data_IF_135358600426
#
_entry.id   IF_135358600426
#
_cell.length_a   1.000
_cell.length_b   1.000
_cell.length_c   1.000
_cell.angle_alpha   90.00
_cell.angle_beta   90.00
_cell.angle_gamma   90.00
#
_symmetry.space_group_name_H-M   'P 1'
#
loop_
_entity.id
_entity.type
_entity.pdbx_description
1 polymer ?
#
# COMPACT_ATOMS: atom_id res chain seq x y z
N UNK A 1 -12.19 -39.39 2.83
CA UNK A 1 -10.87 -38.68 2.75
C UNK A 1 -10.86 -37.28 2.48
N UNK A 2 -9.68 -37.21 3.13
CA UNK A 2 -9.34 -35.42 3.76
C UNK A 2 -8.66 -34.95 2.58
N UNK A 3 -9.98 -33.89 1.60
CA UNK A 3 -8.94 -33.29 0.76
C UNK A 3 -7.66 -32.94 0.69
N UNK A 4 -6.77 -33.18 0.19
CA UNK A 4 -5.21 -32.49 0.57
C UNK A 4 -5.59 -30.69 -0.01
N UNK A 5 -4.90 -30.04 0.83
CA UNK A 5 -5.92 -28.73 1.21
C UNK A 5 -4.76 -28.05 0.02
N UNK A 6 -3.14 -28.62 -0.45
CA UNK A 6 -2.42 -27.62 -1.64
C UNK A 6 -3.45 -28.15 -3.03
N UNK A 7 -3.75 -29.30 -3.06
CA UNK A 7 -4.21 -29.50 -4.24
C UNK A 7 -5.66 -28.63 -4.52
N UNK A 8 -6.20 -28.46 -3.29
CA UNK A 8 -7.70 -27.43 -3.38
C UNK A 8 -7.19 -26.15 -3.95
N UNK A 9 -6.19 -25.98 -2.92
CA UNK A 9 -5.95 -24.22 -3.10
C UNK A 9 -5.11 -23.75 -4.72
N UNK A 10 -4.18 -25.07 -5.35
CA UNK A 10 -3.94 -24.74 -6.95
C UNK A 10 -5.08 -24.57 -7.62
N UNK A 11 -6.32 -25.66 -7.54
CA UNK A 11 -7.15 -25.72 -8.06
C UNK A 11 -8.44 -24.14 -8.02
N UNK A 12 -8.26 -23.64 -6.84
CA UNK A 12 -8.88 -21.90 -6.69
C UNK A 12 -8.11 -21.26 -7.33
N UNK A 13 -6.44 -21.48 -7.52
CA UNK A 13 -5.66 -20.31 -8.42
C UNK A 13 -6.22 -20.35 -9.87
N UNK A 14 -6.19 -21.39 -9.87
CA UNK A 14 -6.68 -21.37 -11.79
C UNK A 14 -8.21 -20.95 -12.06
N UNK A 15 -8.89 -21.31 -11.29
CA UNK A 15 -10.22 -20.48 -11.31
C UNK A 15 -10.09 -19.10 -11.04
N UNK A 16 -9.13 -18.44 -10.23
CA UNK A 16 -9.37 -17.30 -9.78
C UNK A 16 -8.28 -16.69 -10.77
N UNK A 17 -7.15 -16.76 -11.21
CA UNK A 17 -6.13 -16.33 -12.82
C UNK A 17 -7.33 -16.44 -13.91
N UNK A 18 -8.22 -17.66 -14.34
CA UNK A 18 -8.84 -17.68 -15.20
C UNK A 18 -9.90 -16.41 -15.34
N UNK A 19 -10.49 -16.52 -14.32
CA UNK A 19 -11.56 -15.35 -13.69
C UNK A 19 -10.74 -13.56 -14.16
N UNK A 20 -9.31 -13.44 -13.94
CA UNK A 20 -9.05 -12.03 -13.96
C UNK A 20 -8.72 -12.03 -14.91
N UNK A 21 -8.30 -13.43 -15.70
CA UNK A 21 -8.34 -12.61 -17.63
C UNK A 21 -9.28 -12.71 -18.39
N UNK A 22 -10.38 -13.55 -17.90
CA UNK A 22 -11.91 -12.93 -18.57
C UNK A 22 -12.53 -11.50 -18.22
N UNK A 23 -11.93 -10.68 -17.30
CA UNK A 23 -12.81 -9.62 -17.51
C UNK A 23 -11.66 -8.71 -18.34
N UNK A 24 -10.87 -9.05 -18.43
CA UNK A 24 -9.82 -8.11 -19.67
C UNK A 24 -9.95 -8.47 -21.07
N UNK A 25 -10.02 -9.45 -21.33
CA UNK A 25 -9.89 -10.51 -22.93
C UNK A 25 -11.02 -11.09 -23.04
N UNK A 26 -11.17 -11.07 -24.29
CA UNK A 26 -12.45 -11.98 -24.88
C UNK A 26 -12.16 -13.72 -24.95
N UNK A 27 -12.69 -14.54 -24.88
CA UNK A 27 -12.91 -15.75 -24.43
C UNK A 27 -11.67 -16.49 -24.93
N UNK A 28 -11.32 -16.40 -26.52
CA UNK A 28 -10.23 -16.77 -27.15
C UNK A 28 -8.71 -16.06 -26.37
N UNK A 29 -8.74 -14.71 -26.38
CA UNK A 29 -7.54 -13.99 -25.71
C UNK A 29 -7.58 -14.09 -24.57
N UNK A 30 -8.58 -14.66 -23.86
CA UNK A 30 -7.90 -15.36 -21.97
C UNK A 30 -7.32 -17.24 -22.18
N UNK A 31 -8.42 -17.66 -23.35
CA UNK A 31 -7.86 -19.01 -23.35
C UNK A 31 -6.06 -18.93 -23.51
N UNK A 32 -5.67 -18.00 -24.75
CA UNK A 32 -4.39 -18.32 -25.20
C UNK A 32 -3.37 -17.64 -24.09
N UNK A 33 -3.65 -16.23 -23.23
CA UNK A 33 -3.19 -16.30 -22.10
C UNK A 33 -3.17 -17.23 -21.22
N UNK A 34 -3.67 -17.72 -20.87
CA UNK A 34 -4.14 -18.61 -19.45
C UNK A 34 -3.24 -20.04 -20.24
N UNK A 35 -3.36 -20.36 -21.18
CA UNK A 35 -2.45 -21.25 -21.57
C UNK A 35 -1.07 -20.85 -21.78
N UNK A 36 -0.50 -19.94 -22.20
CA UNK A 36 0.76 -19.42 -21.99
C UNK A 36 1.29 -19.73 -20.78
N UNK A 37 0.58 -19.30 -19.58
CA UNK A 37 0.80 -18.58 -18.60
C UNK A 37 1.15 -19.97 -17.84
N UNK A 38 -0.34 -21.23 -17.91
CA UNK A 38 0.23 -22.41 -17.70
C UNK A 38 1.00 -23.32 -18.09
N UNK A 39 1.60 -22.91 -19.30
CA UNK A 39 2.54 -23.51 -19.98
C UNK A 39 4.06 -23.04 -19.38
N UNK A 40 4.42 -21.95 -18.80
CA UNK A 40 5.36 -21.43 -18.21
C UNK A 40 5.20 -21.65 -16.79
N UNK A 41 4.27 -21.72 -15.81
CA UNK A 41 4.09 -22.36 -14.63
C UNK A 41 4.99 -23.77 -14.66
N UNK A 42 3.86 -24.32 -15.26
CA UNK A 42 4.50 -26.22 -15.73
C UNK A 42 5.28 -26.27 -16.08
N UNK A 43 6.33 -26.06 -17.17
CA UNK A 43 7.55 -25.59 -16.80
C UNK A 43 8.48 -25.69 -15.77
N UNK A 44 8.18 -24.88 -15.15
CA UNK A 44 8.80 -24.09 -14.31
C UNK A 44 8.68 -25.45 -13.15
N UNK A 45 7.58 -25.86 -13.30
CA UNK A 45 7.31 -27.03 -12.53
C UNK A 45 7.78 -28.09 -12.22
N UNK A 46 7.59 -29.10 -13.91
CA UNK A 46 8.29 -29.74 -13.92
C UNK A 46 10.02 -29.73 -13.63
N UNK A 47 10.83 -28.22 -14.36
CA UNK A 47 11.83 -28.52 -13.52
C UNK A 47 12.29 -28.54 -12.06
N UNK A 48 11.89 -27.86 -11.15
CA UNK A 48 11.75 -27.61 -9.93
C UNK A 48 11.80 -28.99 -9.27
N UNK A 49 11.16 -30.70 -9.81
CA UNK A 49 10.98 -31.65 -9.66
C UNK A 49 12.46 -32.26 -9.23
N UNK A 50 13.09 -31.78 -10.30
CA UNK A 50 14.41 -32.53 -11.02
C UNK A 50 15.85 -31.41 -9.86
N UNK A 51 15.23 -30.19 -9.11
CA UNK A 51 16.07 -29.74 -8.75
C UNK A 51 15.83 -29.26 -7.45
N UNK A 52 15.28 -30.04 -6.71
CA UNK A 52 15.11 -30.13 -5.05
C UNK A 52 16.10 -30.38 -4.12
N UNK A 53 16.50 -29.16 -3.15
CA UNK A 53 17.75 -29.27 -2.10
C UNK A 53 17.65 -30.79 -1.83
N UNK A 54 18.60 -31.26 -1.54
CA UNK A 54 19.06 -32.45 -0.27
C UNK A 54 18.66 -32.17 0.82
N UNK A 55 19.18 -30.93 0.94
CA UNK A 55 19.49 -30.30 2.41
C UNK A 55 19.14 -28.91 2.45
N UNK A 56 18.27 -28.32 3.80
CA UNK A 56 18.02 -26.80 3.66
C UNK A 56 19.22 -26.18 4.73
N UNK A 57 20.18 -25.34 4.62
CA UNK A 57 20.58 -25.02 5.48
C UNK A 57 19.91 -23.88 5.96
N UNK A 58 19.93 -23.83 7.79
CA UNK A 58 19.27 -23.05 8.52
C UNK A 58 19.42 -21.79 9.00
N UNK A 59 18.87 -20.50 8.61
CA UNK A 59 18.83 -19.41 9.07
C UNK A 59 17.93 -18.58 9.20
N UNK A 60 17.41 -19.13 11.26
CA UNK A 60 16.17 -18.94 11.24
C UNK A 60 16.37 -17.54 12.01
N UNK A 61 14.76 -16.84 11.89
CA UNK A 61 14.22 -15.67 12.27
C UNK A 61 13.09 -15.81 13.29
N UNK A 62 12.92 -14.87 13.86
CA UNK A 62 11.50 -14.72 14.78
C UNK A 62 10.67 -13.79 13.83
N UNK A 63 11.09 -12.83 12.57
CA UNK A 63 10.14 -12.71 11.42
C UNK A 63 10.62 -12.61 10.32
N UNK A 64 10.36 -13.21 9.35
CA UNK A 64 10.70 -12.90 7.69
C UNK A 64 10.13 -11.81 6.84
N UNK A 65 10.57 -10.96 6.37
CA UNK A 65 10.10 -9.73 5.36
C UNK A 65 10.34 -10.16 4.52
N UNK A 66 9.12 -10.90 3.34
CA UNK A 66 9.17 -11.34 2.66
C UNK A 66 9.11 -9.89 1.06
N UNK A 67 10.12 -9.39 0.45
CA UNK A 67 9.49 -8.82 -0.56
C UNK A 67 8.93 -9.02 -1.87
N UNK A 68 8.59 -8.44 -2.98
CA UNK A 68 8.41 -8.76 -3.99
C UNK A 68 9.23 -9.20 -4.80
N UNK A 69 10.44 -8.34 -5.04
CA UNK A 69 11.32 -8.23 -5.73
C UNK A 69 12.86 -7.57 -5.36
N UNK A 70 14.45 -7.98 -5.44
CA UNK A 70 15.10 -8.10 -4.59
C UNK A 70 15.16 -6.14 -4.91
N UNK A 71 14.71 -5.33 -6.12
CA UNK A 71 14.69 -3.56 -6.26
C UNK A 71 14.09 -3.34 -5.29
N UNK A 72 13.24 -3.82 -4.83
CA UNK A 72 12.00 -3.14 -3.52
C UNK A 72 12.77 -2.90 -2.14
N UNK A 73 13.62 -4.06 -1.99
CA UNK A 73 14.69 -3.48 -0.90
C UNK A 73 15.30 -2.76 -0.71
N UNK A 74 15.94 -2.17 -1.74
CA UNK A 74 16.78 -1.10 -2.02
C UNK A 74 16.20 0.11 -1.75
N UNK A 75 14.52 0.57 -1.90
CA UNK A 75 13.88 1.44 -1.79
C UNK A 75 13.38 1.39 -0.19
N UNK A 76 14.19 0.63 1.03
CA UNK A 76 14.18 0.66 2.30
C UNK A 76 12.86 1.11 2.89
N UNK A 77 11.45 1.26 2.09
CA UNK A 77 9.89 1.94 2.69
C UNK A 77 9.75 1.18 4.05
N UNK A 78 10.25 0.26 4.54
CA UNK A 78 9.95 -0.59 5.72
C UNK A 78 10.76 -0.44 6.68
N UNK A 79 11.79 0.72 6.50
CA UNK A 79 13.37 0.96 7.42
C UNK A 79 12.47 1.40 9.06
N UNK A 80 11.64 2.20 8.87
CA UNK A 80 11.02 2.09 10.37
C UNK A 80 10.27 0.91 10.88
N UNK A 81 9.78 -0.48 10.32
CA UNK A 81 9.18 -1.25 11.00
C UNK A 81 10.55 -2.22 10.95
N UNK A 82 11.24 -2.25 10.33
CA UNK A 82 12.66 -3.33 10.70
C UNK A 82 12.66 -2.88 11.74
N UNK A 83 13.63 -1.37 11.65
CA UNK A 83 14.43 -0.96 13.09
C UNK A 83 12.94 -1.21 14.42
N UNK A 84 11.50 -0.87 14.09
CA UNK A 84 11.27 -0.99 15.28
C UNK A 84 10.98 -2.75 15.61
N UNK A 85 11.07 -3.40 14.65
CA UNK A 85 10.89 -4.96 15.11
C UNK A 85 12.54 -5.70 15.92
N UNK A 86 13.39 -5.09 15.32
CA UNK A 86 14.63 -5.27 15.66
C UNK A 86 14.99 -4.91 17.51
N UNK A 87 14.77 -2.73 17.38
CA UNK A 87 14.70 -2.35 18.71
C UNK A 87 14.00 -3.33 20.11
N UNK A 88 12.75 -4.03 19.85
CA UNK A 88 12.33 -4.94 20.38
C UNK A 88 12.85 -6.39 20.76
N UNK A 89 14.20 -6.50 20.62
CA UNK A 89 14.73 -7.48 20.27
C UNK A 89 14.56 -8.60 19.72
N UNK A 90 13.62 -8.84 18.49
CA UNK A 90 13.41 -9.67 17.49
C UNK A 90 14.47 -9.87 16.52
N UNK A 91 14.31 -11.26 15.88
CA UNK A 91 15.67 -11.08 14.72
C UNK A 91 14.29 -11.13 13.58
N UNK A 92 14.47 -9.97 12.71
CA UNK A 92 14.26 -9.76 11.84
C UNK A 92 14.79 -10.35 10.42
N UNK A 93 14.60 -10.84 9.52
CA UNK A 93 15.40 -10.94 7.97
C UNK A 93 14.60 -10.40 6.93
N UNK A 94 15.11 -9.98 5.95
CA UNK A 94 13.84 -9.52 4.91
C UNK A 94 15.06 -10.01 3.48
N UNK A 95 14.32 -10.76 3.20
CA UNK A 95 13.96 -11.09 1.77
C UNK A 95 13.32 -10.65 0.69
N UNK A 96 13.92 -11.06 -0.42
CA UNK A 96 12.41 -11.35 -2.10
C UNK A 96 12.62 -12.20 -2.64
N UNK A 97 11.43 -12.80 -3.09
CA UNK A 97 10.91 -13.43 -4.08
C UNK A 97 11.83 -13.56 -5.29
N UNK A 98 12.13 -14.45 -5.78
CA UNK A 98 13.70 -14.55 -6.91
C UNK A 98 12.81 -15.35 -7.89
N UNK A 99 13.70 -14.65 -9.26
CA UNK A 99 12.65 -14.92 -10.73
C UNK A 99 13.38 -16.94 -10.55
N UNK A 100 12.18 -17.31 -11.43
CA UNK A 100 12.03 -18.77 -11.54
C UNK A 100 13.68 -19.40 -11.71
N UNK A 101 14.28 -18.36 -12.70
CA UNK A 101 15.70 -19.04 -13.33
C UNK A 101 16.73 -19.36 -11.83
N UNK A 102 16.46 -17.79 -11.31
CA UNK A 102 17.52 -17.85 -9.94
C UNK A 102 17.24 -19.40 -9.06
N UNK A 103 16.11 -19.80 -9.09
CA UNK A 103 15.28 -20.56 -7.64
C UNK A 103 16.26 -21.95 -8.33
N UNK A 104 15.64 -22.16 -9.46
CA UNK A 104 16.02 -23.62 -9.89
C UNK A 104 17.59 -23.71 -10.27
N UNK A 105 18.55 -22.51 -10.78
CA UNK A 105 19.83 -22.77 -10.49
C UNK A 105 20.47 -22.77 -8.91
N UNK A 106 20.18 -22.12 -8.01
CA UNK A 106 20.73 -21.91 -6.19
C UNK A 106 20.11 -23.10 -5.60
N UNK A 107 19.13 -23.81 -6.58
CA UNK A 107 18.28 -25.32 -5.51
C UNK A 107 17.41 -24.27 -4.15
N UNK A 108 16.91 -23.34 -4.61
CA UNK A 108 15.49 -22.71 -3.87
C UNK A 108 14.79 -23.62 -3.24
N UNK A 109 14.61 -25.07 -3.74
CA UNK A 109 13.34 -25.75 -3.31
C UNK A 109 13.50 -26.90 -2.62
N UNK A 110 12.30 -26.86 -1.80
CA UNK A 110 12.11 -28.52 -0.67
C UNK A 110 10.67 -29.24 -1.25
N UNK A 111 10.76 -30.13 -1.44
CA UNK A 111 9.64 -31.27 -1.70
C UNK A 111 8.31 -30.52 -0.68
N UNK A 112 7.52 -30.30 -1.20
CA UNK A 112 6.18 -30.01 -0.11
C UNK A 112 5.80 -30.85 0.13
N UNK A 113 5.24 -31.13 1.45
CA UNK A 113 5.07 -32.22 2.28
C UNK A 113 3.30 -32.82 1.88
N UNK A 114 2.36 -32.01 0.73
CA UNK A 114 1.92 -32.34 0.12
C UNK A 114 2.26 -32.59 -1.25
N UNK A 115 0.91 -33.64 -1.75
CA UNK A 115 0.83 -33.46 -3.60
C UNK A 115 0.42 -32.64 -3.86
N UNK A 116 1.12 -31.83 -4.71
CA UNK A 116 0.89 -30.68 -5.61
C UNK A 116 0.69 -30.06 -7.30
N UNK A 117 -0.17 -30.16 -7.74
CA UNK A 117 0.08 -29.99 -9.42
C UNK A 117 1.12 -29.90 -10.26
N UNK A 118 1.58 -30.35 -11.09
CA UNK A 118 2.36 -29.41 -11.22
C UNK A 118 2.83 -28.46 -11.73
N UNK A 119 1.83 -27.51 -12.21
CA UNK A 119 1.66 -26.11 -12.31
C UNK A 119 1.71 -25.44 -11.26
N UNK A 120 1.96 -25.81 -9.98
CA UNK A 120 2.26 -24.85 -8.94
C UNK A 120 3.39 -25.51 -8.14
N UNK A 121 3.72 -26.82 -8.57
CA UNK A 121 4.53 -27.48 -7.63
C UNK A 121 6.24 -26.57 -7.41
N UNK A 122 6.77 -26.02 -8.26
CA UNK A 122 7.84 -24.93 -8.14
C UNK A 122 7.55 -23.76 -6.93
N UNK A 123 6.85 -23.11 -7.32
CA UNK A 123 5.95 -22.05 -5.98
C UNK A 123 5.58 -23.01 -4.66
N UNK A 124 5.00 -23.92 -4.65
CA UNK A 124 5.10 -24.80 -3.44
C UNK A 124 6.24 -25.03 -3.06
N UNK A 125 7.28 -25.70 -4.06
CA UNK A 125 8.29 -26.16 -3.66
C UNK A 125 9.85 -24.73 -2.96
N UNK A 126 9.26 -23.62 -3.16
CA UNK A 126 9.88 -22.38 -3.07
C UNK A 126 9.37 -22.01 -1.51
N UNK A 127 8.25 -22.10 -1.48
CA UNK A 127 7.33 -21.66 -0.16
C UNK A 127 8.26 -22.79 0.93
N UNK A 128 7.82 -23.83 0.92
CA UNK A 128 8.45 -24.92 1.59
C UNK A 128 10.11 -24.59 2.20
N UNK A 129 10.60 -24.61 1.08
CA UNK A 129 12.15 -24.26 1.46
C UNK A 129 12.49 -22.45 2.00
N UNK A 130 11.23 -21.90 1.59
CA UNK A 130 11.77 -20.30 2.19
C UNK A 130 11.05 -20.62 4.10
N UNK A 131 10.11 -21.41 3.76
CA UNK A 131 9.76 -21.53 5.62
C UNK A 131 10.87 -22.55 6.29
N UNK A 132 11.46 -23.62 5.32
CA UNK A 132 12.35 -24.42 6.20
C UNK A 132 13.62 -23.73 6.52
N UNK A 133 13.80 -23.14 5.48
CA UNK A 133 15.25 -22.47 5.70
C UNK A 133 15.23 -21.34 6.56
N UNK A 134 14.31 -20.49 6.74
CA UNK A 134 14.25 -19.30 7.75
C UNK A 134 13.40 -19.88 8.87
N UNK A 135 12.90 -20.45 8.85
CA UNK A 135 11.58 -21.05 10.19
C UNK A 135 11.09 -19.92 10.86
N UNK A 136 10.43 -18.93 9.93
CA UNK A 136 9.72 -17.65 10.93
C UNK A 136 8.48 -18.19 11.69
N UNK A 137 8.70 -17.52 12.94
CA UNK A 137 7.39 -17.68 13.27
C UNK A 137 5.92 -16.63 12.81
N UNK A 138 6.66 -15.36 12.41
CA UNK A 138 5.61 -14.35 11.84
C UNK A 138 6.59 -14.11 9.93
N UNK A 139 6.10 -14.82 9.00
CA UNK A 139 6.28 -14.22 7.44
C UNK A 139 5.25 -13.27 7.13
N UNK A 140 5.98 -12.16 7.20
CA UNK A 140 5.68 -10.63 6.43
C UNK A 140 5.05 -10.68 5.24
N UNK A 141 4.02 -10.28 4.15
CA UNK A 141 4.20 -10.03 3.31
C UNK A 141 3.22 -9.08 2.66
N UNK A 142 4.29 -8.11 1.59
CA UNK A 142 3.69 -7.20 1.11
C UNK A 142 2.85 -7.00 -0.33
N UNK A 143 3.46 -7.92 -0.96
CA UNK A 143 2.88 -8.24 -2.16
C UNK A 143 0.96 -8.37 -2.44
N UNK A 144 -0.05 -7.58 -2.95
CA UNK A 144 -1.25 -7.80 -3.08
C UNK A 144 -1.28 -8.76 -4.46
N UNK A 145 -2.06 -9.77 -4.09
CA UNK A 145 -2.32 -10.69 -5.17
C UNK A 145 -0.97 -11.96 -5.29
N UNK A 146 -0.13 -12.21 -4.27
CA UNK A 146 0.74 -13.02 -4.35
C UNK A 146 0.65 -14.67 -5.02
N UNK A 147 0.59 -14.90 -5.56
CA UNK A 147 0.33 -16.34 -5.90
C UNK A 147 1.10 -17.55 -4.93
N UNK A 148 2.24 -16.94 -4.31
CA UNK A 148 2.75 -17.91 -3.55
C UNK A 148 2.39 -17.39 -2.20
N UNK A 149 1.18 -16.69 -1.95
CA UNK A 149 0.58 -16.60 -0.27
C UNK A 149 -0.36 -17.54 -0.20
N UNK A 150 -0.74 -18.65 -0.87
CA UNK A 150 -2.02 -19.95 -0.65
C UNK A 150 -0.46 -21.00 0.01
N UNK A 151 0.49 -21.08 -0.68
CA UNK A 151 1.58 -22.03 -0.31
C UNK A 151 2.58 -21.71 0.51
N UNK A 152 2.94 -20.24 0.79
CA UNK A 152 3.22 -19.71 2.12
C UNK A 152 2.61 -20.03 3.38
N UNK A 153 1.07 -19.86 3.33
CA UNK A 153 0.15 -20.20 4.34
C UNK A 153 0.34 -21.74 4.68
N UNK A 154 0.37 -22.46 3.77
CA UNK A 154 -0.19 -23.92 3.94
C UNK A 154 1.23 -24.39 4.55
N UNK A 155 2.46 -23.86 4.23
CA UNK A 155 3.85 -23.91 4.58
C UNK A 155 4.09 -23.66 6.16
N UNK A 156 3.51 -22.31 6.37
CA UNK A 156 4.04 -21.65 7.83
C UNK A 156 2.66 -22.54 8.79
N UNK A 157 1.38 -22.62 8.42
CA UNK A 157 0.69 -23.75 9.39
C UNK A 157 0.86 -25.05 9.69
N UNK A 158 1.95 -25.37 8.57
CA UNK A 158 2.33 -27.24 8.84
C UNK A 158 3.33 -26.80 10.08
N UNK A 159 4.13 -25.75 10.19
CA UNK A 159 5.46 -25.49 11.26
C UNK A 159 4.94 -24.47 12.03
N UNK A 160 3.54 -24.21 12.53
CA UNK A 160 2.90 -23.38 13.42
C UNK A 160 2.69 -22.21 13.67
N UNK A 161 3.78 -21.54 11.86
CA UNK A 161 3.89 -19.94 11.80
C UNK A 161 2.75 -19.16 10.95
N UNK A 162 2.81 -18.20 11.34
CA UNK A 162 1.80 -17.35 10.35
C UNK A 162 2.24 -16.44 9.48
N UNK A 163 1.50 -16.42 8.59
CA UNK A 163 1.33 -15.02 7.07
C UNK A 163 0.88 -13.94 7.37
N UNK A 164 1.33 -12.92 7.61
CA UNK A 164 0.78 -11.52 8.04
C UNK A 164 0.95 -10.89 6.50
N UNK A 165 0.06 -10.17 5.90
CA UNK A 165 -0.33 -9.35 5.02
C UNK A 165 0.30 -7.84 5.60
N UNK A 166 0.67 -7.04 5.15
CA UNK A 166 0.92 -5.67 5.70
C UNK A 166 0.81 -5.10 4.03
N UNK A 167 -0.16 -3.78 4.46
CA UNK A 167 -0.87 -3.45 3.97
C UNK A 167 0.65 -2.24 3.18
N UNK A 168 1.05 -1.52 2.11
CA UNK A 168 1.71 -1.18 1.31
C UNK A 168 1.31 0.55 1.20
N UNK A 169 0.06 0.48 1.51
CA UNK A 169 -0.67 1.86 1.08
C UNK A 169 -2.27 1.47 1.34
N UNK A 170 -3.10 3.33 1.76
CA UNK A 170 -4.51 2.81 1.94
C UNK A 170 -4.70 1.95 0.71
N UNK A 171 -5.63 0.83 1.02
CA UNK A 171 -6.27 -0.12 -0.17
C UNK A 171 -7.05 1.00 -0.78
N UNK A 172 -7.26 1.72 -1.03
CA UNK A 172 -8.64 2.14 -1.89
C UNK A 172 -8.33 2.24 -3.63
N UNK A 173 -7.48 1.64 -4.04
CA UNK A 173 -7.28 1.57 -5.29
C UNK A 173 -8.43 0.62 -5.62
N UNK A 174 -8.90 0.73 -6.92
CA UNK A 174 -9.60 -0.73 -7.71
C UNK A 174 -8.70 -1.91 -8.61
N UNK A 175 -7.35 -2.09 -7.63
CA UNK A 175 -6.77 -3.33 -8.30
C UNK A 175 -7.22 -4.20 -8.11
N UNK A 176 -7.49 -5.01 -9.31
CA UNK A 176 -7.98 -6.44 -9.48
C UNK A 176 -6.96 -7.55 -8.45
N UNK A 177 -6.04 -7.30 -8.38
CA UNK A 177 -4.89 -8.19 -7.46
C UNK A 177 -5.27 -7.72 -5.65
N UNK A 178 -6.50 -6.77 -5.67
CA UNK A 178 -7.18 -7.01 -4.06
C UNK A 178 -8.19 -7.82 -3.97
N UNK A 179 -8.80 -8.31 -4.96
CA UNK A 179 -9.68 -9.34 -4.81
C UNK A 179 -9.14 -10.69 -4.44
N UNK A 180 -7.63 -10.86 -4.43
CA UNK A 180 -6.74 -12.38 -3.74
C UNK A 180 -6.38 -12.07 -2.48
N UNK A 181 -6.97 -12.75 -1.36
CA UNK A 181 -6.70 -12.33 -0.14
C UNK A 181 -6.36 -13.81 0.95
N UNK A 182 -5.49 -13.87 0.54
CA UNK A 182 -5.37 -15.47 1.06
C UNK A 182 -4.06 -15.48 2.66
N UNK A 183 -4.46 -14.88 3.69
CA UNK A 183 -3.35 -14.83 4.47
C UNK A 183 -4.46 -14.94 6.25
N UNK A 184 -3.27 -14.96 7.04
CA UNK A 184 -3.88 -15.47 8.35
C UNK A 184 -4.40 -14.05 9.14
N UNK A 185 -3.56 -13.17 8.88
CA UNK A 185 -4.06 -11.54 8.61
C UNK A 185 -3.88 -10.43 8.03
N UNK A 186 -3.99 -9.69 7.47
CA UNK A 186 -4.67 -8.50 6.82
C UNK A 186 -4.29 -7.34 7.77
N UNK A 187 -2.75 -6.42 7.59
CA UNK A 187 -2.86 -5.34 8.52
C UNK A 187 -3.13 -3.99 7.36
N UNK A 188 -4.05 -3.61 7.61
CA UNK A 188 -4.69 -2.01 6.79
C UNK A 188 -4.24 -0.88 7.57
N UNK A 189 -4.26 -0.12 7.18
CA UNK A 189 -3.94 1.18 7.36
C UNK A 189 -5.09 1.88 8.64
N UNK A 190 -6.40 1.96 7.56
CA UNK A 190 -7.69 2.58 8.51
C UNK A 190 -8.82 1.84 7.54
N UNK A 191 -10.16 2.85 8.49
CA UNK A 191 -11.06 2.45 8.05
C UNK A 191 -11.68 2.29 6.47
N UNK A 192 -11.36 3.19 5.83
CA UNK A 192 -11.27 3.02 4.26
C UNK A 192 -10.89 2.07 3.89
N UNK A 193 -9.88 1.32 4.20
CA UNK A 193 -9.02 0.19 3.59
C UNK A 193 -10.26 -0.71 3.64
N UNK A 194 -10.24 -1.05 4.66
CA UNK A 194 -11.37 -1.97 4.94
C UNK A 194 -12.89 -1.84 4.32
N UNK A 195 -13.15 -0.72 4.67
CA UNK A 195 -14.49 -0.39 3.71
C UNK A 195 -14.61 -0.87 2.00
N UNK A 196 -13.24 -0.80 1.53
CA UNK A 196 -12.97 -0.25 -0.07
C UNK A 196 -12.31 -2.42 -0.25
N UNK A 197 -12.12 -2.78 0.74
CA UNK A 197 -12.02 -4.35 0.56
C UNK A 197 -13.63 -5.27 0.94
N UNK A 198 -14.20 -4.61 1.76
CA UNK A 198 -15.50 -5.34 2.36
C UNK A 198 -16.63 -5.03 0.87
N UNK A 199 -16.31 -3.76 0.10
CA UNK A 199 -17.65 -3.65 -1.16
C UNK A 199 -16.80 -4.16 -2.31
N UNK A 200 -15.93 -4.70 -2.57
CA UNK A 200 -15.74 -5.46 -3.47
C UNK A 200 -15.63 -6.90 -3.50
N UNK A 201 -15.50 -7.86 -4.55
CA UNK A 201 -15.87 -8.99 -4.66
C UNK A 201 -14.52 -9.70 -4.21
N UNK A 202 -13.91 -9.91 -2.96
CA UNK A 202 -13.28 -10.96 -3.00
C UNK A 202 -13.51 -12.42 -3.51
N UNK A 203 -12.36 -12.95 -4.09
CA UNK A 203 -12.47 -13.58 -4.99
C UNK A 203 -11.51 -15.16 -4.89
N UNK A 204 -10.56 -14.96 -4.14
CA UNK A 204 -10.08 -15.97 -3.82
C UNK A 204 -9.67 -15.74 -2.34
N UNK A 205 -9.71 -16.80 -1.33
CA UNK A 205 -9.13 -17.13 0.03
C UNK A 205 -9.72 -16.44 1.61
N UNK A 206 -9.09 -16.27 2.11
CA UNK A 206 -9.70 -15.44 3.13
C UNK A 206 -8.79 -14.97 4.44
N UNK A 207 -9.01 -14.10 4.90
CA UNK A 207 -7.97 -13.17 6.21
C UNK A 207 -8.77 -12.87 7.31
N UNK A 208 -7.75 -12.69 8.32
CA UNK A 208 -8.28 -11.69 9.21
C UNK A 208 -8.15 -10.55 9.17
N UNK A 209 -8.56 -8.99 8.85
CA UNK A 209 -8.75 -8.01 8.59
C UNK A 209 -8.44 -7.19 10.08
N UNK A 210 -6.93 -6.50 10.06
CA UNK A 210 -6.84 -5.55 11.49
C UNK A 210 -6.39 -4.41 10.95
N UNK A 211 -7.27 -3.57 11.44
CA UNK A 211 -6.62 -1.61 11.45
C UNK A 211 -5.59 -1.26 12.56
N UNK A 212 -4.46 -1.64 11.91
CA UNK A 212 -2.99 -1.29 12.61
C UNK A 212 -2.60 -0.20 12.93
N UNK A 213 -3.44 0.84 11.73
CA UNK A 213 -2.33 2.28 10.85
C UNK A 213 -1.56 1.57 10.38
N UNK A 214 -0.50 2.92 9.67
CA UNK A 214 0.21 3.38 8.45
C UNK A 214 1.62 2.30 9.54
N UNK A 215 2.43 1.82 9.57
CA UNK A 215 3.83 1.13 9.54
C UNK A 215 5.15 2.06 9.06
N UNK A 216 4.68 2.71 8.26
CA UNK A 216 5.72 4.05 7.41
C UNK A 216 5.66 5.31 7.74
N UNK A 217 4.71 5.85 8.84
CA UNK A 217 4.64 6.80 8.96
C UNK A 217 5.19 6.70 10.78
N UNK A 218 5.87 8.20 11.15
CA UNK A 218 6.42 8.29 12.55
C UNK A 218 5.55 9.48 12.86
N UNK A 219 6.73 10.26 14.27
CA UNK A 219 6.14 11.31 15.07
C UNK A 219 6.47 12.41 13.96
N UNK A 220 7.11 12.56 13.11
CA UNK A 220 7.46 13.83 12.26
C UNK A 220 5.99 14.73 11.49
N UNK A 221 5.00 14.01 11.55
CA UNK A 221 3.89 14.11 11.44
C UNK A 221 2.63 14.98 12.80
N UNK A 222 3.46 14.78 13.81
CA UNK A 222 2.93 15.14 15.07
C UNK A 222 3.22 16.40 15.21
N UNK A 223 2.34 17.81 14.98
CA UNK A 223 2.95 19.16 14.59
C UNK A 223 1.85 19.67 15.04
N UNK A 224 2.03 21.15 16.02
CA UNK A 224 1.10 22.16 16.14
C UNK A 224 0.21 22.47 15.02
N UNK A 225 -1.17 23.01 15.62
CA UNK A 225 -1.60 23.44 14.65
C UNK A 225 -0.88 24.63 13.75
N UNK A 226 -1.59 25.06 12.65
CA UNK A 226 -0.75 25.88 11.37
C UNK A 226 -1.14 27.07 12.10
N UNK A 227 -0.60 28.32 11.73
CA UNK A 227 -0.50 29.35 12.12
C UNK A 227 -0.97 30.19 10.71
N UNK A 228 -2.28 30.54 10.46
CA UNK A 228 -3.26 31.25 9.25
C UNK A 228 -2.69 32.77 8.84
N UNK A 229 -2.33 33.13 10.08
CA UNK A 229 -1.90 34.17 9.60
C UNK A 229 -0.80 34.87 9.01
N UNK A 230 0.10 33.17 8.26
CA UNK A 230 0.84 33.23 7.27
C UNK A 230 0.48 33.14 6.37
N UNK A 231 -0.39 32.78 6.19
CA UNK A 231 -0.99 32.76 4.64
C UNK A 231 -0.04 31.89 3.57
N UNK A 232 0.50 30.67 4.30
CA UNK A 232 0.98 29.59 3.28
C UNK A 232 0.07 28.81 2.70
N UNK A 233 0.00 28.41 1.40
CA UNK A 233 -0.75 27.56 0.77
C UNK A 233 0.88 26.42 -0.12
N UNK A 234 0.60 25.44 0.28
CA UNK A 234 1.41 24.08 0.40
C UNK A 234 0.28 23.39 -1.16
N UNK A 235 1.15 23.45 -1.92
CA UNK A 235 0.44 22.61 -3.66
C UNK A 235 1.23 21.14 -3.41
N UNK A 236 -0.02 20.16 -3.62
CA UNK A 236 1.45 18.95 -3.33
C UNK A 236 1.30 18.49 -5.07
N UNK A 237 2.32 18.07 -5.43
CA UNK A 237 2.94 17.74 -6.81
C UNK A 237 2.16 16.04 -6.66
N UNK A 238 1.96 16.19 -8.22
CA UNK A 238 1.63 14.84 -8.91
C UNK A 238 2.79 14.20 -9.58
N UNK A 239 2.64 12.79 -9.70
CA UNK A 239 3.58 11.70 -10.39
C UNK A 239 3.51 12.36 -12.17
N UNK A 240 5.20 12.10 -12.35
CA UNK A 240 5.44 12.70 -13.88
C UNK A 240 4.58 12.16 -14.83
N UNK A 241 3.90 11.20 -14.89
CA UNK A 241 2.64 10.93 -15.66
C UNK A 241 1.60 11.61 -15.56
N UNK A 242 1.24 11.73 -14.66
CA UNK A 242 0.24 12.77 -14.74
C UNK A 242 0.80 14.09 -14.69
N UNK A 243 1.45 14.44 -14.43
CA UNK A 243 1.99 15.90 -14.64
C UNK A 243 1.73 16.63 -16.49
N UNK A 244 1.96 15.17 -17.22
CA UNK A 244 1.54 15.44 -18.41
C UNK A 244 0.41 15.81 -19.10
N UNK A 245 -0.64 15.03 -18.22
CA UNK A 245 -2.27 15.16 -18.86
C UNK A 245 -2.76 16.44 -18.77
N UNK A 246 -3.75 16.61 -19.65
CA UNK A 246 -4.03 18.23 -19.67
C UNK A 246 -4.69 18.91 -18.73
N UNK A 247 -5.50 17.85 -18.12
CA UNK A 247 -6.26 18.61 -16.47
C UNK A 247 -5.64 18.85 -15.94
N UNK A 248 -4.33 18.04 -15.78
CA UNK A 248 -3.22 18.35 -14.17
C UNK A 248 -2.70 19.94 -15.00
N UNK A 249 -2.07 19.86 -16.17
CA UNK A 249 -2.12 21.19 -16.46
C UNK A 249 -2.27 22.39 -16.27
N UNK A 250 -3.96 22.14 -16.93
CA UNK A 250 -4.88 23.10 -16.59
C UNK A 250 -5.13 23.71 -15.16
N UNK A 251 -5.20 22.65 -14.24
CA UNK A 251 -5.15 22.52 -13.06
C UNK A 251 -4.33 23.84 -11.79
N UNK A 252 -2.96 23.16 -12.51
CA UNK A 252 -1.51 23.92 -12.38
C UNK A 252 -1.65 25.36 -13.07
N UNK A 253 -2.76 25.64 -13.95
CA UNK A 253 -2.19 26.99 -14.66
C UNK A 253 -3.39 27.80 -13.60
N UNK A 254 -4.37 27.25 -13.29
CA UNK A 254 -5.39 27.76 -12.07
C UNK A 254 -4.66 28.21 -11.04
N UNK A 255 -4.23 27.26 -10.68
CA UNK A 255 -3.28 28.07 -9.29
C UNK A 255 -2.20 29.08 -9.34
N UNK A 256 -1.35 28.90 -10.52
CA UNK A 256 -0.71 29.77 -11.09
C UNK A 256 -1.01 31.29 -11.11
N UNK A 257 -2.29 31.32 -11.79
CA UNK A 257 -2.95 32.30 -12.15
C UNK A 257 -3.59 33.06 -11.04
N UNK A 258 -4.12 32.34 -9.63
CA UNK A 258 -4.55 32.79 -8.20
C UNK A 258 -3.59 33.25 -7.75
N UNK A 259 -2.30 32.20 -7.75
CA UNK A 259 -0.98 32.96 -7.10
C UNK A 259 -0.70 34.35 -7.32
N UNK A 260 -0.77 34.13 -8.39
CA UNK A 260 -0.09 35.43 -9.58
C UNK A 260 -0.79 36.83 -8.87
N UNK A 261 -2.45 36.42 -8.92
CA UNK A 261 -3.18 37.67 -8.29
C UNK A 261 -3.32 37.80 -6.91
N UNK A 262 -2.97 36.71 -5.52
CA UNK A 262 -2.98 37.03 -4.81
C UNK A 262 -1.45 37.21 -3.70
N UNK A 263 -0.88 38.02 -4.09
CA UNK A 263 0.44 38.33 -3.76
C UNK A 263 0.97 38.16 -2.27
N UNK A 264 -0.12 38.67 -1.31
CA UNK A 264 -0.55 38.65 -0.08
C UNK A 264 0.01 36.81 0.66
N UNK A 265 -0.48 35.80 -0.14
CA UNK A 265 -0.23 34.78 0.19
C UNK A 265 1.38 34.17 -0.36
N UNK A 266 1.56 33.10 0.60
CA UNK A 266 2.35 32.53 0.10
C UNK A 266 2.29 30.89 -0.61
N UNK A 267 2.92 31.02 -1.64
CA UNK A 267 2.90 29.39 -2.33
C UNK A 267 3.42 28.45 -2.66
N UNK A 268 3.99 27.45 -1.41
CA UNK A 268 4.73 26.40 -1.45
C UNK A 268 4.13 25.08 -2.94
N UNK A 269 4.99 24.93 -3.50
CA UNK A 269 4.91 23.61 -4.02
C UNK A 269 5.89 22.70 -4.19
N UNK A 270 4.99 21.44 -3.20
CA UNK A 270 6.14 20.11 -3.02
C UNK A 270 6.18 19.13 -4.19
N UNK A 271 6.75 19.14 -4.95
CA UNK A 271 6.35 18.05 -6.27
C UNK A 271 7.14 16.68 -5.63
N UNK A 272 6.42 15.71 -6.39
CA UNK A 272 6.33 13.96 -6.91
C UNK A 272 7.64 14.01 -6.26
N UNK A 273 8.43 13.47 -5.61
CA UNK A 273 9.91 12.81 -5.74
C UNK A 273 10.43 12.32 -7.31
N UNK A 274 9.57 11.70 -7.70
CA UNK A 274 10.11 11.75 -9.06
C UNK A 274 9.80 12.89 -10.18
N UNK A 275 9.58 13.97 -9.91
CA UNK A 275 8.99 14.90 -10.56
C UNK A 275 10.49 15.91 -10.35
N UNK A 276 10.44 16.34 -12.55
CA UNK A 276 10.94 17.75 -12.42
C UNK A 276 10.16 18.75 -12.49
N UNK A 277 8.97 18.48 -11.73
CA UNK A 277 8.16 20.05 -11.71
C UNK A 277 8.50 20.89 -13.19
N UNK A 278 8.28 21.00 -14.46
CA UNK A 278 8.80 21.37 -15.35
C UNK A 278 7.83 22.60 -15.63
N UNK A 279 6.35 22.40 -15.32
CA UNK A 279 5.53 23.30 -15.54
C UNK A 279 5.76 24.66 -14.30
N UNK A 280 6.49 24.11 -13.20
CA UNK A 280 6.28 24.74 -11.71
C UNK A 280 7.69 25.80 -12.10
N UNK A 281 8.75 25.42 -12.56
CA UNK A 281 10.01 26.11 -12.67
C UNK A 281 9.65 27.00 -13.65
N UNK A 282 9.02 27.59 -14.99
CA UNK A 282 8.68 28.52 -14.88
C UNK A 282 7.61 29.48 -14.57
N UNK A 283 6.32 28.90 -13.43
CA UNK A 283 6.05 29.88 -12.79
C UNK A 283 6.60 30.87 -11.72
N UNK A 284 7.93 29.65 -10.66
CA UNK A 284 8.31 30.61 -9.86
C UNK A 284 9.48 31.91 -10.75
N UNK A 285 10.08 31.66 -11.38
CA UNK A 285 10.74 32.54 -12.28
C UNK A 285 10.07 33.86 -12.16
N UNK A 286 8.53 33.64 -12.76
CA UNK A 286 7.68 34.80 -13.24
C UNK A 286 6.83 35.28 -11.81
N UNK A 287 6.77 35.09 -10.97
CA UNK A 287 6.02 34.86 -9.60
C UNK A 287 7.00 34.77 -8.65
N UNK A 288 6.88 35.73 -7.78
CA UNK A 288 7.49 36.21 -6.58
C UNK A 288 7.56 35.65 -5.32
N UNK A 289 5.60 35.05 -5.15
CA UNK A 289 4.98 34.80 -4.07
C UNK A 289 5.31 33.02 -4.61
N UNK A 290 5.84 32.62 -5.31
CA UNK A 290 5.56 31.01 -5.44
C UNK A 290 6.90 30.21 -5.02
N UNK A 291 7.40 29.55 -4.33
CA UNK A 291 8.46 28.68 -4.12
C UNK A 291 8.33 27.45 -4.54
N UNK A 292 9.09 26.64 -5.52
CA UNK A 292 9.63 25.14 -5.48
C UNK A 292 10.50 24.86 -4.40
N UNK A 293 9.91 23.81 -4.03
CA UNK A 293 10.44 23.03 -3.06
C UNK A 293 11.24 22.08 -3.63
N UNK A 294 12.77 22.03 -2.40
CA UNK A 294 13.42 21.40 -3.06
C UNK A 294 13.63 19.79 -3.30
N UNK A 295 14.14 18.37 -3.42
CA UNK A 295 13.86 16.93 -3.18
C UNK A 295 14.74 16.84 -2.11
N UNK A 296 15.26 17.58 -1.46
CA UNK A 296 15.53 17.33 0.11
C UNK A 296 14.73 17.77 0.98
N UNK A 297 13.38 18.77 0.33
CA UNK A 297 12.42 18.55 1.87
C UNK A 297 11.63 17.34 2.03
N UNK A 298 11.80 17.68 2.99
CA UNK A 298 10.91 16.06 3.16
C UNK A 298 9.17 16.84 3.48
N UNK A 299 8.15 15.68 3.40
CA UNK A 299 6.78 16.15 3.26
C UNK A 299 6.76 16.89 4.64
N UNK A 300 6.84 16.08 5.41
CA UNK A 300 7.04 16.47 7.04
C UNK A 300 7.32 18.17 7.35
N UNK A 301 8.26 18.05 6.82
CA UNK A 301 9.21 19.52 6.70
C UNK A 301 8.45 20.76 5.67
N UNK A 302 7.88 20.23 4.88
CA UNK A 302 6.59 21.48 3.87
C UNK A 302 5.52 21.31 4.98
N UNK A 303 4.89 20.53 4.74
CA UNK A 303 3.78 20.88 6.09
C UNK A 303 4.00 21.73 7.10
N UNK A 304 4.97 21.53 8.09
CA UNK A 304 5.29 22.41 9.00
C UNK A 304 5.04 24.01 8.84
N UNK A 305 5.21 24.15 7.66
CA UNK A 305 5.43 25.51 6.68
C UNK A 305 4.26 26.14 6.37
N UNK A 306 3.17 25.12 6.13
CA UNK A 306 2.13 25.25 5.37
C UNK A 306 0.84 25.23 6.51
N UNK A 307 0.13 26.84 6.07
CA UNK A 307 -1.24 27.00 6.94
C UNK A 307 -2.47 26.61 6.51
N UNK A 308 -2.40 25.91 4.93
CA UNK A 308 -3.26 25.18 3.80
C UNK A 308 -2.53 24.69 2.75
N UNK A 309 -3.28 23.30 2.86
CA UNK A 309 -2.55 22.43 1.63
C UNK A 309 -3.67 22.32 0.63
N UNK A 310 -3.18 22.54 -0.80
CA UNK A 310 -4.09 21.63 -1.95
C UNK A 310 -3.52 20.77 -2.28
N UNK A 311 -4.52 19.82 -2.58
CA UNK A 311 -4.41 18.10 -2.94
C UNK A 311 -5.28 18.60 -4.44
N UNK A 312 -4.75 17.93 -5.65
CA UNK A 312 -5.28 17.38 -6.88
C UNK A 312 -5.62 16.12 -6.53
N UNK A 313 -4.82 15.05 -6.74
CA UNK A 313 -4.55 13.61 -6.03
C UNK A 313 -3.58 12.83 -5.78
N UNK A 314 -2.87 13.18 -4.90
CA UNK A 314 -1.41 12.85 -4.06
C UNK A 314 -2.10 12.54 -2.97
N UNK A 315 -1.47 11.01 -3.09
CA UNK A 315 -1.59 9.78 -1.65
C UNK A 315 -1.14 10.76 -0.17
N UNK A 316 -0.17 12.19 -0.42
CA UNK A 316 0.33 12.52 0.35
C UNK A 316 -0.90 13.81 1.08
N UNK A 317 -2.16 13.56 0.64
CA UNK A 317 -3.24 14.51 1.24
C UNK A 317 -3.43 13.78 2.72
N UNK A 318 -3.00 12.53 3.27
CA UNK A 318 -3.58 11.84 4.30
C UNK A 318 -2.56 12.37 5.31
N UNK A 319 -0.96 12.26 5.13
CA UNK A 319 -0.38 12.93 5.44
C UNK A 319 -0.66 13.93 5.97
N UNK A 320 -0.86 15.01 5.25
CA UNK A 320 -1.15 16.15 5.05
C UNK A 320 -2.66 16.58 6.31
N UNK A 321 -3.16 16.12 5.92
CA UNK A 321 -4.14 15.98 7.45
C UNK A 321 -4.23 15.28 8.70
N UNK A 322 -3.54 14.48 8.66
CA UNK A 322 -2.44 14.09 9.93
C UNK A 322 -2.15 14.93 10.82
N UNK A 323 -0.90 15.25 9.96
CA UNK A 323 -0.36 16.82 10.24
C UNK A 323 -1.27 17.86 10.67
N UNK A 324 -2.98 17.84 10.94
CA UNK A 324 -4.01 18.73 11.01
C UNK A 324 -3.16 19.83 10.64
N UNK A 325 -3.31 20.46 8.77
CA UNK A 325 -3.66 20.80 7.76
C UNK A 325 -5.03 20.83 7.39
N UNK A 326 -5.73 21.82 7.18
CA UNK A 326 -6.74 22.03 6.25
C UNK A 326 -6.71 21.94 4.58
N UNK A 327 -7.12 21.43 4.11
CA UNK A 327 -7.14 20.50 2.78
C UNK A 327 -8.66 21.03 2.37
N UNK A 328 -7.80 21.38 0.95
CA UNK A 328 -8.46 22.10 -0.21
C UNK A 328 -8.27 21.13 -1.73
N UNK A 329 -9.51 20.36 -1.89
CA UNK A 329 -9.48 19.59 -3.14
C UNK A 329 -9.71 20.51 -4.41
N UNK A 330 -8.55 20.46 -5.37
CA UNK A 330 -8.35 21.04 -6.92
C UNK A 330 -8.54 20.14 -7.83
N UNK A 331 -9.04 20.23 -8.73
CA UNK A 331 -9.35 19.46 -9.79
C UNK A 331 -10.39 19.98 -11.05
N UNK A 332 -9.54 20.41 -11.93
CA UNK A 332 -10.34 20.43 -13.79
C UNK A 332 -10.36 19.59 -14.35
N UNK A 333 -10.03 18.13 -13.74
CA UNK A 333 -10.02 16.62 -14.70
C UNK A 333 -11.31 15.83 -14.84
N UNK A 334 -11.72 16.08 -13.44
CA UNK A 334 -12.66 15.57 -13.38
C UNK A 334 -12.37 14.07 -12.72
N UNK A 335 -11.36 13.86 -11.82
CA UNK A 335 -10.69 12.61 -11.51
C UNK A 335 -11.74 12.10 -10.35
N UNK A 336 -11.65 10.56 -10.34
CA UNK A 336 -12.25 9.75 -9.23
C UNK A 336 -11.79 10.37 -8.11
N UNK A 337 -12.34 10.82 -7.12
CA UNK A 337 -11.88 10.58 -6.07
C UNK A 337 -11.87 9.51 -4.92
N UNK A 338 -10.72 8.50 -5.10
CA UNK A 338 -10.50 7.61 -4.41
C UNK A 338 -9.87 7.41 -3.23
N UNK A 339 -10.28 8.47 -2.15
CA UNK A 339 -9.83 9.01 -1.15
C UNK A 339 -11.27 9.64 -0.36
N UNK A 340 -12.41 9.73 -1.14
CA UNK A 340 -13.47 10.14 -0.41
C UNK A 340 -13.45 11.59 0.54
N UNK A 341 -12.36 12.64 -0.79
CA UNK A 341 -11.61 14.21 -0.35
C UNK A 341 -13.45 14.87 -0.02
N UNK A 342 -13.71 14.59 -0.95
CA UNK A 342 -15.33 15.57 -0.98
C UNK A 342 -16.62 15.02 0.52
N UNK A 343 -16.33 13.85 0.96
CA UNK A 343 -16.78 13.52 2.16
C UNK A 343 -16.83 14.58 3.35
N UNK A 344 -15.21 14.79 2.98
CA UNK A 344 -14.81 15.39 4.34
C UNK A 344 -14.59 17.09 4.46
N UNK A 345 -14.01 17.35 2.78
CA UNK A 345 -13.27 18.92 2.62
C UNK A 345 -14.82 19.37 1.62
N UNK A 346 -15.97 18.79 1.18
CA UNK A 346 -16.83 19.00 0.33
C UNK A 346 -16.72 19.31 -1.20
N UNK A 347 -16.93 20.08 -2.01
CA UNK A 347 -16.81 19.93 -3.53
C UNK A 347 -15.58 19.90 -3.81
N UNK A 348 -14.92 19.79 -4.82
CA UNK A 348 -14.09 19.93 -5.82
C UNK A 348 -14.13 21.51 -6.65
N UNK A 349 -13.29 21.88 -5.90
CA UNK A 349 -12.70 23.34 -6.44
C UNK A 349 -12.85 23.52 -8.13
N UNK A 350 -12.82 24.11 -8.74
CA UNK A 350 -13.04 24.13 -10.36
C UNK A 350 -12.58 25.53 -10.96
N UNK A 351 -13.02 26.53 -10.53
CA UNK A 351 -12.76 28.37 -10.82
C UNK A 351 -11.82 29.04 -9.16
N UNK A 352 -11.41 30.16 -9.53
CA UNK A 352 -10.29 30.16 -8.79
C UNK A 352 -11.06 31.18 -7.42
N UNK A 353 -12.61 31.87 -8.20
CA UNK A 353 -13.43 32.51 -7.04
C UNK A 353 -13.73 31.23 -6.03
N UNK A 354 -13.98 30.71 -6.72
CA UNK A 354 -14.11 28.89 -5.66
C UNK A 354 -13.14 28.91 -4.37
N UNK A 355 -12.14 28.58 -4.95
CA UNK A 355 -10.90 28.56 -4.46
C UNK A 355 -10.82 29.70 -3.16
N UNK A 356 -10.67 31.02 -3.40
CA UNK A 356 -10.91 32.17 -2.45
C UNK A 356 -11.61 32.17 -1.34
N UNK A 357 -13.25 31.62 -1.79
CA UNK A 357 -14.05 31.21 -1.11
C UNK A 357 -13.75 30.50 0.18
N UNK A 358 -13.25 29.15 -0.78
CA UNK A 358 -13.19 27.98 0.38
C UNK A 358 -11.80 28.51 1.30
N UNK A 359 -10.87 29.45 0.63
CA UNK A 359 -10.09 29.78 1.99
C UNK A 359 -10.61 30.92 2.88
N UNK A 360 -11.71 31.64 2.68
CA UNK A 360 -12.42 32.65 3.33
C UNK A 360 -13.40 31.76 4.56
N UNK A 361 -13.54 30.89 3.76
CA UNK A 361 -14.46 29.68 4.96
C UNK A 361 -13.49 29.19 6.03
N UNK A 362 -12.36 28.70 5.13
CA UNK A 362 -11.13 28.40 6.69
C UNK A 362 -10.58 29.09 7.58
N UNK A 363 -10.35 30.44 6.46
CA UNK A 363 -10.23 31.26 8.11
C UNK A 363 -11.47 32.12 9.01
N UNK A 364 -12.36 32.04 8.36
CA UNK A 364 -14.21 31.88 9.24
C UNK A 364 -14.44 31.21 10.17
N UNK A 365 -13.91 30.10 9.96
CA UNK A 365 -13.86 28.68 10.88
C UNK A 365 -12.81 27.85 10.68
N UNK A 366 -11.98 28.13 11.29
CA UNK A 366 -10.42 27.20 11.40
C UNK A 366 -10.99 26.17 12.34
N UNK A 367 -11.61 25.98 13.22
CA UNK A 367 -11.71 24.91 14.19
C UNK A 367 -12.38 23.93 13.30
N UNK A 368 -13.21 23.87 12.55
CA UNK A 368 -14.15 23.28 12.25
C UNK A 368 -13.50 22.57 10.80
N UNK A 369 -12.44 23.14 9.84
CA UNK A 369 -11.75 22.83 9.33
C UNK A 369 -9.88 21.96 9.73
N UNK A 370 -9.79 22.00 10.83
CA UNK A 370 -8.87 20.93 11.43
C UNK A 370 -10.05 20.04 11.52
N UNK A 371 -11.18 20.18 12.42
CA UNK A 371 -11.42 18.82 12.77
C UNK A 371 -12.23 17.86 11.53
N UNK A 372 -12.69 18.25 10.25
CA UNK A 372 -12.44 17.89 9.09
C UNK A 372 -10.99 17.07 8.69
N UNK A 373 -10.16 17.67 8.76
CA UNK A 373 -8.74 17.06 8.32
C UNK A 373 -8.07 16.12 9.37
N UNK A 374 -8.85 16.21 10.68
CA UNK A 374 -8.82 15.53 11.74
C UNK A 374 -9.33 13.57 11.42
N UNK A 375 -10.76 13.92 10.83
CA UNK A 375 -11.79 13.22 10.56
C UNK A 375 -11.27 12.28 9.37
N UNK A 376 -10.83 12.73 8.30
CA UNK A 376 -10.42 12.33 7.04
C UNK A 376 -9.35 11.48 7.52
N UNK A 377 -8.15 11.89 8.25
CA UNK A 377 -6.88 11.24 9.10
C UNK A 377 -7.32 9.95 9.64
N UNK A 378 -8.33 10.22 10.46
CA UNK A 378 -9.01 8.41 11.50
C UNK A 378 -9.39 7.90 10.41
N UNK A 379 -10.44 8.20 9.33
CA UNK A 379 -10.58 7.47 8.13
C UNK A 379 -9.58 6.46 7.40
N UNK A 380 -8.23 7.29 7.07
CA UNK A 380 -7.38 6.68 6.57
C UNK A 380 -6.75 5.79 7.13
N UNK A 381 -6.06 6.36 8.64
CA UNK A 381 -4.82 6.10 9.36
C UNK A 381 -5.87 5.41 10.30
N UNK A 382 -5.78 4.29 10.78
CA UNK A 382 -6.16 3.94 12.37
C UNK A 382 -4.77 4.14 12.92
N UNK A 383 -5.04 4.72 14.47
CA UNK A 383 -3.64 5.27 15.75
C UNK A 383 -3.34 6.36 14.92
N UNK A 384 -3.43 7.06 13.89
CA UNK A 384 -2.74 7.94 13.51
C UNK A 384 -1.31 8.04 13.12
N UNK A 385 -0.81 8.84 14.08
CA UNK A 385 1.09 8.44 14.18
C UNK A 385 1.44 7.71 14.66
N UNK A 386 0.02 6.80 15.96
CA UNK A 386 0.35 6.00 16.75
C UNK A 386 0.49 4.56 15.96
N UNK A 387 0.47 4.01 14.17
CA UNK A 387 0.27 3.13 13.63
C UNK A 387 1.40 2.12 13.98
N UNK A 388 2.70 2.98 13.83
CA UNK A 388 3.48 2.00 13.55
C UNK A 388 3.92 1.03 15.26
N UNK A 389 3.45 1.85 16.36
CA UNK A 389 3.70 1.48 17.58
C UNK A 389 2.21 0.22 17.60
N UNK A 390 1.12 0.64 17.44
CA UNK A 390 0.48 -0.50 16.96
C UNK A 390 0.69 -1.99 16.17
N UNK A 391 0.98 -1.10 15.44
CA UNK A 391 1.53 -2.56 14.48
C UNK A 391 2.69 -3.31 14.90
N UNK A 392 3.76 -2.73 15.49
CA UNK A 392 4.72 -3.71 16.09
C UNK A 392 4.16 -4.33 17.37
N UNK A 393 3.39 -3.74 18.33
CA UNK A 393 2.40 -4.65 19.27
C UNK A 393 1.81 -5.74 18.84
N UNK A 394 1.21 -5.86 17.77
CA UNK A 394 0.15 -6.41 16.80
C UNK A 394 1.28 -7.77 17.29
N UNK A 395 2.15 -7.43 16.04
CA UNK A 395 2.91 -8.52 15.49
C UNK A 395 4.25 -8.88 16.88
N UNK A 396 3.97 -8.62 17.78
CA UNK A 396 4.75 -9.14 18.89
C UNK A 396 3.74 -9.88 19.67
N UNK A 397 2.60 -9.48 19.75
CA UNK A 397 1.34 -10.66 20.40
C UNK A 397 1.02 -12.11 19.16
N UNK A 398 1.35 -12.11 17.95
CA UNK A 398 1.35 -12.83 17.12
C UNK A 398 1.95 -13.53 17.07
N UNK A 399 3.80 -12.66 17.45
CA UNK A 399 4.88 -13.85 17.62
C UNK A 399 4.94 -14.45 18.78
N UNK A 400 4.42 -14.42 19.80
CA UNK A 400 4.37 -14.94 21.49
C UNK A 400 3.26 -15.71 21.87
N UNK A 401 2.19 -15.99 20.31
CA UNK A 401 1.27 -17.01 20.56
C UNK A 401 0.24 -16.13 21.28
N UNK A 402 0.45 -15.13 21.34
CA UNK A 402 -1.30 -14.27 22.04
C UNK A 402 -2.09 -13.71 21.17
N UNK A 403 -3.52 -13.56 21.26
CA UNK A 403 -4.42 -12.88 20.94
C UNK A 403 -4.60 -11.36 20.45
N UNK A 404 -4.67 -11.14 19.44
CA UNK A 404 -4.51 -9.47 19.38
C UNK A 404 -5.15 -8.89 20.25
N UNK A 405 -4.62 -7.34 20.76
CA UNK A 405 -5.67 -6.52 21.53
C UNK A 405 -7.07 -6.56 21.14
N UNK A 406 -8.41 -6.67 22.48
CA UNK A 406 -9.35 -5.93 22.18
C UNK A 406 -9.71 -4.67 21.09
N UNK A 407 -8.62 -4.21 21.72
CA UNK A 407 -9.04 -2.45 21.38
C UNK A 407 -8.50 -2.21 19.60
N UNK A 408 -7.86 -3.03 19.06
CA UNK A 408 -7.74 -3.70 17.44
C UNK A 408 -9.45 -3.80 17.07
N UNK A 409 -9.41 -3.25 15.76
CA UNK A 409 -10.58 -3.18 15.28
C UNK A 409 -10.28 -4.70 14.36
N UNK A 410 -11.14 -5.83 13.99
CA UNK A 410 -10.85 -7.02 13.65
C UNK A 410 -12.07 -7.36 12.63
N UNK A 411 -11.78 -7.71 11.36
CA UNK A 411 -13.34 -8.35 10.71
C UNK A 411 -12.70 -9.72 9.97
N UNK A 412 -13.08 -10.51 9.70
CA UNK A 412 -12.80 -11.59 8.86
C UNK A 412 -13.48 -11.21 7.71
N UNK A 413 -12.13 -11.59 6.57
CA UNK A 413 -12.85 -11.41 4.95
C UNK A 413 -12.33 -12.73 4.38
N UNK A 414 -13.83 -13.10 3.51
CA UNK A 414 -14.15 -14.35 2.50
C UNK A 414 -14.13 -13.90 1.62
N UNK A 415 -13.62 -15.15 0.42
CA UNK A 415 -13.84 -15.08 -1.17
C UNK A 415 -15.58 -15.88 -0.70
N UNK A 416 -16.39 -15.03 -1.64
CA UNK A 416 -17.65 -15.33 -2.11
C UNK A 416 -18.03 -16.49 -2.15
N UNK A 417 -18.84 -17.34 -1.50
CA UNK A 417 -19.15 -18.93 -1.97
C UNK A 417 -19.16 -19.36 -3.21
N UNK A 418 -19.97 -18.21 -4.23
CA UNK A 418 -19.75 -18.61 -5.99
C UNK A 418 -18.22 -18.42 -6.34
N UNK A 419 -17.70 -18.15 -5.30
CA UNK A 419 -16.39 -17.80 -6.10
C UNK A 419 -14.95 -18.95 -5.85
N UNK A 420 -15.47 -19.52 -4.87
CA UNK A 420 -14.61 -21.11 -4.38
C UNK A 420 -15.23 -21.94 -5.61
#
# INVERSE_FOLDING_TARGET
MTLNPWAVKARALDRYRWRLLRERHSLLGSALRFAREALGDWWFGLRAKYRLAASVDIESCDFLLLQSAPKVIAFQRKKLLIEGVRGRGYHLLETALRPPRTILRERLLKRPRHAVPTRYFGMAAHAEWLVQHHQPRVLLNDRNGSLYAPFLRLALAASGGLLVHLAHATTVERSRRLGMNDYDYYFLFGQSSLEALQARMLRFGSSTAVLVGSHMIDDSYVMPAPDLATRTLLILGVGPDKEKESAYQQTYALLASWARRHPEYRVLVKPHPRSQAPFWLGVVQATANVELLGADCSLAAALKRASVVVNILSNAVIEAALAGRPVLCVDLGGQQDIFQQQRFFGPVIRAEDELEQRLLGIEADFGQALEQSRAFAEFHLAHGAGGLASTLDALQRLHDGNSLSAELRTVTLEAHPANL
#
